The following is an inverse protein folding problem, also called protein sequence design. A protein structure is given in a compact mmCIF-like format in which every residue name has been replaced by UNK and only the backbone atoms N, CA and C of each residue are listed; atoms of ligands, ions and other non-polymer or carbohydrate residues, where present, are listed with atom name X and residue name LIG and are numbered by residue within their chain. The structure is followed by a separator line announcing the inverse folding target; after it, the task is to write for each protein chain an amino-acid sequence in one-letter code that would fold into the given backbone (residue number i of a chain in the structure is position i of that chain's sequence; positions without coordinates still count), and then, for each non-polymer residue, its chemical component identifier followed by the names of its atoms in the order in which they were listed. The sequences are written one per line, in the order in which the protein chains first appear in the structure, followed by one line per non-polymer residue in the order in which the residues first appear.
data_IF_497822934755
#
_entry.id   IF_497822934755
#
_cell.length_a   1.000
_cell.length_b   1.000
_cell.length_c   1.000
_cell.angle_alpha   90.00
_cell.angle_beta   90.00
_cell.angle_gamma   90.00
#
_symmetry.space_group_name_H-M   'P 1'
#
loop_
_entity.id
_entity.type
_entity.pdbx_description
1 polymer ?
#
# COMPACT_ATOMS: atom_id res chain seq x y z
N UNK A 1 23.07 -94.76 -99.28
CA UNK A 1 23.56 -94.19 -97.80
C UNK A 1 23.52 -92.63 -97.49
N UNK A 2 22.76 -91.98 -98.43
CA UNK A 2 23.02 -90.63 -98.33
C UNK A 2 21.88 -89.72 -98.35
N UNK A 3 20.54 -90.05 -98.14
CA UNK A 3 19.54 -89.15 -98.03
C UNK A 3 18.52 -89.25 -97.12
N UNK A 4 18.51 -89.80 -95.75
CA UNK A 4 18.36 -89.68 -94.57
C UNK A 4 19.52 -88.20 -94.26
N UNK A 5 19.34 -87.34 -95.14
CA UNK A 5 18.14 -86.06 -94.83
C UNK A 5 18.82 -85.78 -93.15
N UNK A 6 19.45 -84.20 -93.41
CA UNK A 6 19.51 -82.82 -94.01
C UNK A 6 18.24 -82.47 -93.03
N UNK A 7 16.69 -83.10 -93.22
CA UNK A 7 15.72 -82.67 -92.19
C UNK A 7 16.51 -82.48 -90.91
N UNK A 8 16.74 -83.71 -90.18
CA UNK A 8 17.64 -83.14 -88.88
C UNK A 8 18.52 -82.73 -88.69
N UNK A 9 18.88 -82.35 -89.84
CA UNK A 9 20.33 -81.03 -89.75
C UNK A 9 20.22 -79.89 -89.91
N UNK A 10 18.56 -79.18 -90.29
CA UNK A 10 18.42 -77.59 -89.74
C UNK A 10 18.18 -77.63 -88.52
N UNK A 11 16.94 -78.02 -88.22
CA UNK A 11 16.43 -78.02 -86.50
C UNK A 11 17.71 -78.27 -85.77
N UNK A 12 18.21 -78.77 -85.86
CA UNK A 12 19.60 -79.31 -85.26
C UNK A 12 20.74 -78.11 -85.30
N UNK A 13 20.64 -77.46 -86.58
CA UNK A 13 21.70 -76.43 -86.34
C UNK A 13 20.84 -75.42 -85.92
N UNK A 14 19.43 -75.19 -86.12
CA UNK A 14 19.03 -73.93 -85.62
C UNK A 14 18.80 -74.22 -83.50
N UNK A 15 18.37 -74.96 -82.99
CA UNK A 15 18.63 -75.36 -81.35
C UNK A 15 20.08 -75.27 -81.43
N UNK A 16 21.30 -75.63 -81.76
CA UNK A 16 22.83 -75.67 -81.51
C UNK A 16 23.33 -74.14 -82.09
N UNK A 17 22.63 -73.13 -82.47
CA UNK A 17 22.65 -71.54 -82.41
C UNK A 17 22.03 -70.95 -81.55
N UNK A 18 20.70 -71.10 -81.04
CA UNK A 18 20.16 -71.01 -79.83
C UNK A 18 20.90 -71.31 -78.70
N UNK A 19 21.33 -72.23 -78.62
CA UNK A 19 22.05 -72.54 -77.42
C UNK A 19 23.17 -72.11 -77.50
N UNK A 20 24.30 -72.09 -78.92
CA UNK A 20 25.07 -70.62 -78.58
C UNK A 20 25.57 -70.28 -78.15
N UNK A 21 24.15 -69.25 -78.62
CA UNK A 21 23.46 -67.66 -78.04
C UNK A 21 23.34 -67.83 -76.95
N UNK A 22 22.27 -68.56 -76.43
CA UNK A 22 22.67 -68.39 -75.27
C UNK A 22 23.92 -68.52 -74.39
N UNK A 23 24.29 -70.00 -74.57
CA UNK A 23 25.61 -69.96 -74.00
C UNK A 23 26.50 -68.79 -73.97
N UNK A 24 26.90 -68.40 -74.95
CA UNK A 24 27.70 -67.40 -75.44
C UNK A 24 27.09 -65.78 -74.37
N UNK A 25 26.23 -65.83 -74.07
CA UNK A 25 25.02 -64.52 -73.43
C UNK A 25 25.73 -64.69 -71.92
N UNK A 26 25.35 -66.27 -71.46
CA UNK A 26 25.04 -66.76 -69.96
C UNK A 26 26.93 -66.40 -69.96
N UNK A 27 27.74 -66.74 -70.57
CA UNK A 27 29.07 -66.81 -70.35
C UNK A 27 29.96 -65.64 -70.44
N UNK A 28 28.41 -64.36 -71.50
CA UNK A 28 29.07 -63.00 -71.06
C UNK A 28 28.67 -62.02 -69.54
N UNK A 29 27.38 -62.30 -69.22
CA UNK A 29 26.84 -62.37 -67.80
C UNK A 29 27.73 -62.58 -67.05
N UNK A 30 28.30 -64.01 -66.92
CA UNK A 30 28.77 -64.34 -65.67
C UNK A 30 29.94 -63.90 -66.06
N UNK A 31 30.35 -63.45 -67.06
CA UNK A 31 31.99 -62.54 -67.15
C UNK A 31 31.66 -61.30 -66.53
N UNK A 32 30.86 -60.54 -67.02
CA UNK A 32 30.29 -59.21 -66.65
C UNK A 32 30.48 -59.27 -64.78
N UNK A 33 29.53 -59.81 -64.82
CA UNK A 33 29.23 -60.02 -62.93
C UNK A 33 30.64 -60.46 -61.97
N UNK A 34 31.01 -61.19 -62.74
CA UNK A 34 32.56 -61.35 -61.91
C UNK A 34 33.76 -60.74 -62.38
N UNK A 35 33.77 -60.05 -63.29
CA UNK A 35 34.53 -58.19 -63.15
C UNK A 35 33.79 -57.47 -62.48
N UNK A 36 32.20 -57.28 -62.31
CA UNK A 36 31.61 -56.22 -61.55
C UNK A 36 32.10 -56.47 -59.91
N UNK A 37 32.03 -57.62 -59.44
CA UNK A 37 32.10 -58.44 -58.40
C UNK A 37 33.63 -58.23 -57.93
N UNK A 38 34.77 -58.33 -58.85
CA UNK A 38 36.38 -58.43 -58.63
C UNK A 38 36.92 -56.94 -58.22
N UNK A 39 35.78 -56.02 -59.37
CA UNK A 39 35.90 -54.50 -58.81
C UNK A 39 35.29 -53.82 -56.73
N UNK A 40 34.48 -54.56 -57.26
CA UNK A 40 33.60 -54.19 -55.99
C UNK A 40 34.36 -54.95 -54.64
N UNK A 41 35.07 -55.97 -54.67
CA UNK A 41 35.93 -56.89 -53.66
C UNK A 41 37.02 -56.07 -53.43
N UNK A 42 37.90 -55.63 -54.70
CA UNK A 42 39.16 -54.33 -54.42
C UNK A 42 38.80 -53.16 -53.95
N UNK A 43 37.53 -52.97 -54.05
CA UNK A 43 36.97 -51.61 -53.30
C UNK A 43 36.77 -51.82 -51.83
N UNK A 44 36.31 -52.72 -51.42
CA UNK A 44 35.79 -53.30 -50.36
C UNK A 44 36.85 -53.48 -49.07
N UNK A 45 37.77 -54.52 -49.73
CA UNK A 45 39.28 -54.42 -49.15
C UNK A 45 39.88 -53.22 -48.87
N UNK A 46 40.15 -52.47 -49.86
CA UNK A 46 40.72 -50.96 -49.35
C UNK A 46 39.94 -50.40 -48.55
N UNK A 47 38.51 -50.68 -48.40
CA UNK A 47 37.62 -49.49 -47.03
C UNK A 47 37.71 -50.55 -45.73
N UNK A 48 38.24 -51.47 -45.95
CA UNK A 48 38.24 -52.11 -44.65
C UNK A 48 39.56 -52.17 -44.46
N UNK A 49 40.57 -52.38 -45.09
CA UNK A 49 41.81 -51.82 -44.70
C UNK A 49 41.74 -50.20 -43.85
N UNK A 50 41.39 -49.29 -44.57
CA UNK A 50 41.23 -47.64 -43.95
C UNK A 50 40.65 -47.76 -43.07
N UNK A 51 39.25 -48.56 -42.56
CA UNK A 51 38.61 -48.56 -41.50
C UNK A 51 39.33 -49.37 -40.39
N UNK A 52 40.44 -50.31 -40.32
CA UNK A 52 41.17 -50.71 -39.68
C UNK A 52 42.05 -49.84 -38.99
N UNK A 53 42.76 -49.22 -40.02
CA UNK A 53 44.56 -48.26 -39.75
C UNK A 53 42.97 -47.05 -38.45
N UNK A 54 42.35 -46.78 -38.99
CA UNK A 54 41.94 -45.33 -38.20
C UNK A 54 41.00 -46.17 -36.62
N UNK A 55 40.45 -46.97 -36.76
CA UNK A 55 39.91 -47.90 -35.59
C UNK A 55 41.28 -48.11 -34.66
N UNK A 56 42.44 -48.33 -35.14
CA UNK A 56 43.57 -48.46 -34.64
C UNK A 56 44.19 -47.54 -34.16
N UNK A 57 44.27 -46.34 -34.89
CA UNK A 57 44.32 -44.85 -34.32
C UNK A 57 43.53 -44.30 -33.11
N UNK A 58 42.18 -44.49 -33.10
CA UNK A 58 41.27 -44.24 -32.54
C UNK A 58 41.50 -44.78 -30.75
N UNK A 59 42.15 -46.40 -30.83
CA UNK A 59 41.98 -46.69 -29.66
C UNK A 59 43.58 -46.58 -29.14
N UNK A 60 44.69 -45.98 -29.88
CA UNK A 60 45.62 -45.16 -29.36
C UNK A 60 45.32 -43.97 -28.62
N UNK A 61 44.47 -43.37 -29.34
CA UNK A 61 43.92 -41.87 -28.50
C UNK A 61 43.50 -41.99 -27.13
N UNK A 62 42.40 -43.16 -27.38
CA UNK A 62 41.42 -43.45 -26.28
C UNK A 62 42.22 -44.05 -24.84
N UNK A 63 43.34 -44.63 -25.46
CA UNK A 63 43.97 -45.29 -23.96
C UNK A 63 45.32 -43.99 -24.09
N UNK A 64 45.71 -42.99 -24.47
CA UNK A 64 46.30 -41.36 -24.30
C UNK A 64 45.76 -40.72 -23.16
N UNK A 65 44.15 -40.89 -23.50
CA UNK A 65 43.28 -40.15 -23.01
C UNK A 65 43.17 -41.09 -21.37
N UNK A 66 42.94 -41.91 -21.51
CA UNK A 66 42.95 -43.01 -20.39
C UNK A 66 43.55 -42.96 -18.81
N UNK A 67 45.29 -42.48 -19.44
CA UNK A 67 46.25 -42.44 -18.94
C UNK A 67 46.25 -41.10 -18.34
N UNK A 68 45.60 -40.10 -19.20
CA UNK A 68 46.10 -38.76 -18.75
C UNK A 68 45.11 -38.55 -17.62
N UNK A 69 43.80 -39.05 -17.89
CA UNK A 69 42.65 -38.82 -16.78
C UNK A 69 43.02 -39.93 -15.50
N UNK A 70 43.85 -41.08 -16.03
CA UNK A 70 44.26 -41.61 -14.15
C UNK A 70 45.47 -40.85 -13.87
N UNK A 71 46.01 -40.46 -14.32
CA UNK A 71 47.20 -39.26 -13.73
C UNK A 71 46.77 -38.20 -13.06
N UNK A 72 45.66 -37.31 -13.67
CA UNK A 72 44.86 -35.97 -13.11
C UNK A 72 43.92 -37.10 -12.08
N UNK A 73 43.51 -37.99 -12.28
CA UNK A 73 42.93 -38.23 -11.06
C UNK A 73 43.38 -38.66 -9.50
N UNK A 74 45.09 -39.27 -10.20
CA UNK A 74 46.06 -39.45 -9.15
C UNK A 74 46.37 -38.14 -8.20
N UNK A 75 46.01 -36.91 -9.10
CA UNK A 75 46.33 -36.14 -8.51
C UNK A 75 45.00 -35.85 -7.37
N UNK A 76 45.21 -36.29 -6.30
CA UNK A 76 44.29 -35.85 -5.33
C UNK A 76 44.47 -33.80 -5.38
N UNK A 77 43.13 -34.00 -5.78
CA UNK A 77 42.89 -32.40 -5.61
C UNK A 77 42.77 -31.77 -4.04
N UNK A 78 43.83 -31.82 -3.62
CA UNK A 78 43.97 -31.01 -1.63
C UNK A 78 43.35 -30.28 -2.55
N UNK A 79 41.81 -29.95 -1.69
CA UNK A 79 41.72 -28.79 -1.45
C UNK A 79 42.44 -27.91 -1.28
N UNK A 80 42.79 -26.63 -1.75
CA UNK A 80 43.64 -25.71 -1.84
C UNK A 80 43.44 -25.04 -0.14
N UNK A 81 44.04 -25.70 1.05
CA UNK A 81 43.64 -24.92 2.12
C UNK A 81 43.92 -23.14 2.60
N UNK A 82 44.26 -22.90 1.78
CA UNK A 82 44.59 -21.40 1.60
C UNK A 82 43.62 -20.64 1.00
N UNK A 83 42.70 -21.32 -0.27
CA UNK A 83 41.43 -20.34 -1.00
C UNK A 83 40.22 -20.97 0.71
N UNK A 84 40.04 -21.80 0.93
CA UNK A 84 39.08 -21.95 2.23
C UNK A 84 38.82 -21.40 3.13
N UNK A 85 40.32 -21.20 3.83
CA UNK A 85 40.91 -20.74 4.60
C UNK A 85 40.44 -19.27 4.71
N UNK A 86 40.96 -18.23 3.68
CA UNK A 86 40.71 -16.98 3.70
C UNK A 86 39.21 -16.94 3.63
N UNK A 87 38.11 -17.65 3.01
CA UNK A 87 36.89 -17.41 2.74
C UNK A 87 36.09 -17.50 4.02
N UNK A 88 36.51 -18.60 5.10
CA UNK A 88 36.42 -18.51 6.36
C UNK A 88 36.63 -17.73 7.24
N UNK A 89 38.30 -17.00 7.37
CA UNK A 89 38.42 -15.47 7.75
C UNK A 89 37.81 -14.54 7.43
N UNK A 90 37.46 -14.66 6.26
CA UNK A 90 36.54 -13.22 5.38
C UNK A 90 35.15 -13.48 6.65
N UNK A 91 34.35 -14.95 6.02
CA UNK A 91 33.09 -14.95 7.22
C UNK A 91 33.06 -14.62 8.20
N UNK A 92 34.55 -14.75 9.22
CA UNK A 92 34.32 -14.59 10.58
C UNK A 92 34.34 -13.16 11.17
N UNK A 93 35.56 -12.48 9.87
CA UNK A 93 35.11 -11.30 10.38
C UNK A 93 34.06 -10.41 9.94
N UNK A 94 32.89 -10.99 9.00
CA UNK A 94 31.56 -10.31 8.70
C UNK A 94 30.71 -10.54 9.38
N UNK A 95 31.16 -11.73 10.24
CA UNK A 95 29.84 -12.66 11.56
C UNK A 95 30.30 -11.55 12.66
N UNK A 96 31.76 -11.27 13.06
CA UNK A 96 32.30 -10.19 14.15
C UNK A 96 32.15 -8.58 14.35
N UNK A 97 31.67 -8.07 12.44
CA UNK A 97 31.53 -6.96 12.44
C UNK A 97 29.95 -6.64 12.77
N UNK A 98 29.11 -7.94 12.00
CA UNK A 98 27.56 -7.76 12.29
C UNK A 98 26.89 -7.76 13.66
N UNK A 99 27.98 -8.36 14.41
CA UNK A 99 27.77 -8.15 16.29
C UNK A 99 27.99 -7.07 16.76
N UNK A 100 29.06 -7.08 16.33
CA UNK A 100 29.73 -5.30 16.96
C UNK A 100 28.60 -4.53 16.69
N UNK A 101 28.09 -4.57 15.33
CA UNK A 101 27.28 -3.50 14.83
C UNK A 101 25.96 -3.85 15.87
N UNK A 102 25.10 -5.17 15.62
CA UNK A 102 24.23 -5.36 16.65
C UNK A 102 24.29 -4.88 18.05
N UNK A 103 25.01 -5.21 18.64
CA UNK A 103 26.00 -4.88 19.98
C UNK A 103 25.77 -3.57 20.34
N UNK A 104 26.31 -2.40 19.60
CA UNK A 104 26.71 -0.82 19.64
C UNK A 104 25.66 -0.25 19.03
N UNK A 105 24.40 -1.24 18.06
CA UNK A 105 23.88 -0.10 17.71
C UNK A 105 22.54 -0.66 18.76
N UNK A 106 22.36 0.86 19.63
CA UNK A 106 21.29 0.49 20.57
C UNK A 106 20.23 2.18 20.00
N UNK A 107 19.41 2.29 19.31
CA UNK A 107 18.46 3.15 18.90
C UNK A 107 18.20 3.81 20.75
N UNK A 108 18.01 5.08 20.87
CA UNK A 108 17.74 5.58 22.04
C UNK A 108 16.78 6.66 22.03
N UNK A 109 15.80 5.95 21.76
CA UNK A 109 14.53 7.09 21.65
C UNK A 109 14.27 7.75 22.67
N UNK A 110 14.59 7.68 24.23
CA UNK A 110 14.18 8.69 24.96
C UNK A 110 14.10 10.03 25.03
N UNK A 111 15.21 11.01 24.06
CA UNK A 111 15.15 11.76 23.89
C UNK A 111 13.95 12.62 22.69
N UNK A 112 13.65 11.73 21.68
CA UNK A 112 12.76 12.21 20.99
C UNK A 112 11.01 11.70 21.76
N UNK A 113 11.07 10.72 22.27
CA UNK A 113 10.00 10.47 23.06
C UNK A 113 9.72 11.61 24.00
N UNK A 114 10.81 12.22 24.69
CA UNK A 114 10.48 13.41 26.15
C UNK A 114 10.01 14.71 24.97
N UNK A 115 10.68 14.97 24.01
CA UNK A 115 10.57 15.63 22.80
C UNK A 115 9.01 16.12 22.60
N UNK A 116 8.57 14.93 21.97
CA UNK A 116 7.15 14.03 21.57
C UNK A 116 6.32 14.83 22.57
N UNK A 117 6.88 14.55 23.65
CA UNK A 117 5.63 14.69 25.10
C UNK A 117 5.69 15.98 25.28
N UNK A 118 6.61 16.80 25.46
CA UNK A 118 6.56 18.14 25.57
C UNK A 118 5.89 19.21 24.63
N UNK A 119 6.22 18.84 23.25
CA UNK A 119 5.53 19.25 22.11
C UNK A 119 3.95 19.28 22.17
N UNK A 120 3.23 17.76 22.90
CA UNK A 120 2.01 17.57 22.95
C UNK A 120 1.21 18.15 24.02
N UNK A 121 2.23 18.43 24.96
CA UNK A 121 1.71 19.28 26.13
C UNK A 121 1.52 20.77 25.78
N UNK A 122 2.51 20.96 25.03
CA UNK A 122 2.39 22.60 24.87
C UNK A 122 1.23 22.99 23.78
N UNK A 123 0.85 21.95 22.84
CA UNK A 123 -0.58 21.89 22.10
C UNK A 123 -1.76 21.88 22.74
N UNK A 124 -1.61 20.76 23.85
CA UNK A 124 -2.90 20.62 24.78
C UNK A 124 -3.10 22.07 25.56
N UNK A 125 -2.14 23.14 26.14
CA UNK A 125 -2.61 24.06 26.50
C UNK A 125 -2.60 25.39 25.24
N UNK A 126 -2.44 25.09 24.36
CA UNK A 126 -2.82 26.02 23.33
C UNK A 126 -3.69 25.42 22.77
N UNK A 127 -4.72 24.65 22.57
CA UNK A 127 -5.30 24.26 22.38
C UNK A 127 -6.67 24.86 23.45
N UNK A 128 -6.44 24.37 24.75
CA UNK A 128 -7.70 25.06 25.87
C UNK A 128 -7.28 26.59 26.19
N UNK A 129 -6.36 27.29 25.75
CA UNK A 129 -6.46 28.63 25.67
C UNK A 129 -7.04 29.08 24.78
N UNK A 130 -6.87 28.91 23.25
CA UNK A 130 -8.04 28.94 22.28
C UNK A 130 -9.18 28.68 22.70
N UNK A 131 -9.82 27.73 23.24
CA UNK A 131 -11.07 27.37 23.74
C UNK A 131 -11.71 28.29 24.68
N UNK A 132 -11.08 28.87 25.76
CA UNK A 132 -11.29 29.69 27.01
C UNK A 132 -11.34 31.35 26.19
N UNK A 133 -10.81 31.85 25.23
CA UNK A 133 -10.79 33.01 24.76
C UNK A 133 -12.10 33.00 23.63
N UNK A 134 -12.58 31.50 23.27
CA UNK A 134 -13.91 31.82 22.40
C UNK A 134 -14.62 31.89 23.30
N UNK A 135 -15.05 31.04 24.57
CA UNK A 135 -15.44 31.22 25.85
C UNK A 135 -15.88 32.55 26.41
N UNK A 136 -14.83 33.05 26.55
CA UNK A 136 -14.94 34.49 27.09
C UNK A 136 -15.51 35.68 26.17
N UNK A 137 -14.90 35.56 24.94
CA UNK A 137 -15.73 36.40 23.77
C UNK A 137 -17.65 36.06 23.83
N UNK A 138 -17.79 34.99 23.75
CA UNK A 138 -19.17 34.34 24.20
C UNK A 138 -19.76 35.27 25.28
N UNK A 139 -19.10 34.94 26.67
CA UNK A 139 -19.72 35.33 27.90
C UNK A 139 -19.65 36.97 27.70
N UNK A 140 -18.55 37.76 27.26
CA UNK A 140 -18.95 39.08 26.98
C UNK A 140 -20.07 39.37 26.08
N UNK A 141 -20.28 38.55 24.78
CA UNK A 141 -21.73 39.08 24.12
C UNK A 141 -23.20 38.58 24.62
N UNK A 142 -22.85 37.71 25.83
CA UNK A 142 -24.01 37.71 26.30
C UNK A 142 -24.39 38.87 27.66
N UNK A 143 -23.25 39.25 28.56
CA UNK A 143 -23.32 39.99 29.23
C UNK A 143 -23.69 41.27 28.82
N UNK A 144 -23.15 41.64 27.45
CA UNK A 144 -23.56 43.14 26.94
C UNK A 144 -25.20 43.08 26.76
N UNK A 145 -25.64 41.94 26.45
CA UNK A 145 -26.88 41.69 25.88
C UNK A 145 -28.01 41.54 27.46
N UNK A 146 -27.80 40.92 28.31
CA UNK A 146 -28.51 41.19 29.59
C UNK A 146 -27.80 42.48 30.32
N UNK A 147 -27.13 43.19 30.60
CA UNK A 147 -27.25 44.65 30.42
C UNK A 147 -28.11 45.68 30.11
N UNK A 148 -28.31 45.33 28.61
CA UNK A 148 -28.99 45.87 27.52
C UNK A 148 -30.90 45.97 27.98
N UNK A 149 -30.68 44.73 28.38
CA UNK A 149 -32.41 43.96 28.90
C UNK A 149 -32.69 44.41 29.94
N UNK A 150 -31.24 44.26 31.15
CA UNK A 150 -31.37 44.99 32.57
C UNK A 150 -31.70 46.43 32.67
N UNK A 151 -31.19 47.36 31.99
CA UNK A 151 -31.92 48.62 31.37
C UNK A 151 -32.84 49.26 30.96
N UNK A 152 -33.28 48.34 30.00
CA UNK A 152 -34.88 48.17 29.25
C UNK A 152 -35.70 48.32 30.70
N UNK A 153 -35.54 47.17 31.36
CA UNK A 153 -36.23 46.71 32.62
C UNK A 153 -36.71 47.49 33.14
N UNK A 154 -35.32 48.32 33.94
CA UNK A 154 -35.13 48.96 35.26
C UNK A 154 -35.71 50.68 34.58
N UNK A 155 -36.01 51.16 32.87
CA UNK A 155 -36.55 51.55 32.35
C UNK A 155 -37.96 51.66 32.76
N UNK A 156 -38.72 50.53 32.46
CA UNK A 156 -40.06 49.84 32.34
C UNK A 156 -40.58 50.09 33.52
N UNK A 157 -39.95 49.70 34.88
CA UNK A 157 -40.05 49.72 35.96
C UNK A 157 -40.31 50.94 36.70
N UNK A 158 -39.73 52.02 35.81
CA UNK A 158 -39.32 53.53 36.63
C UNK A 158 -40.56 54.43 35.75
N UNK A 159 -40.96 54.02 34.64
CA UNK A 159 -42.09 54.26 33.81
C UNK A 159 -43.69 53.61 34.72
N UNK A 160 -43.90 52.53 34.79
CA UNK A 160 -45.04 52.30 35.71
C UNK A 160 -45.08 52.33 36.91
N UNK A 161 -43.94 53.07 37.93
CA UNK A 161 -43.73 53.81 39.05
C UNK A 161 -44.65 55.03 38.45
N UNK A 162 -44.38 55.81 37.97
CA UNK A 162 -44.77 57.09 37.60
C UNK A 162 -45.92 57.20 36.84
N UNK A 163 -46.63 56.08 36.50
CA UNK A 163 -47.71 55.69 36.12
C UNK A 163 -48.68 55.96 36.83
N UNK A 164 -48.37 54.93 38.00
CA UNK A 164 -49.38 54.89 38.92
C UNK A 164 -48.99 56.37 40.40
N UNK A 165 -48.44 56.82 40.03
CA UNK A 165 -47.84 58.16 40.63
C UNK A 165 -49.21 58.64 40.23
N UNK A 166 -49.28 59.21 39.01
CA UNK A 166 -50.12 60.16 37.93
C UNK A 166 -51.53 59.66 37.79
N UNK A 167 -51.78 58.23 37.73
CA UNK A 167 -52.92 57.79 37.90
C UNK A 167 -53.80 58.07 39.27
N UNK A 168 -52.90 58.34 40.21
CA UNK A 168 -53.53 58.29 41.95
C UNK A 168 -53.60 59.96 41.66
N UNK A 169 -53.32 60.08 41.24
CA UNK A 169 -53.43 61.92 41.55
C UNK A 169 -54.44 62.63 40.79
N UNK A 170 -54.65 61.56 39.61
CA UNK A 170 -55.79 61.70 38.52
C UNK A 170 -56.95 61.60 39.20
N UNK A 171 -57.01 60.42 40.01
CA UNK A 171 -58.22 60.00 40.61
C UNK A 171 -58.58 60.95 41.39
N UNK A 172 -57.43 61.08 42.69
CA UNK A 172 -57.75 61.80 43.62
C UNK A 172 -58.33 63.63 43.24
N UNK A 173 -57.37 64.22 42.19
CA UNK A 173 -58.45 65.66 41.54
C UNK A 173 -59.30 64.97 41.36
N UNK A 174 -60.15 64.08 40.33
CA UNK A 174 -61.36 63.55 39.72
C UNK A 174 -62.04 64.06 41.04
N UNK A 175 -61.90 63.18 42.19
CA UNK A 175 -63.19 62.62 43.15
C UNK A 175 -62.83 64.17 43.45
N UNK A 176 -62.65 65.01 44.27
CA UNK A 176 -62.28 66.48 44.79
C UNK A 176 -62.74 67.21 44.14
N UNK A 177 -62.83 67.44 42.71
CA UNK A 177 -63.47 68.32 41.83
C UNK A 177 -65.16 67.79 41.88
N UNK A 178 -65.50 67.17 42.72
CA UNK A 178 -67.46 67.05 43.07
C UNK A 178 -67.40 67.44 44.64
N UNK A 179 -66.33 67.72 44.91
CA UNK A 179 -66.93 68.22 46.45
C UNK A 179 -66.18 69.65 46.39
N UNK A 180 -67.39 70.88 46.68
CA UNK A 180 -66.85 71.99 47.35
C UNK A 180 -66.22 72.49 48.40
N UNK A 181 -66.37 71.76 49.62
CA UNK A 181 -66.25 72.18 51.07
C UNK A 181 -64.73 70.88 51.51
N UNK A 182 -64.56 70.21 51.15
CA UNK A 182 -63.87 69.19 51.72
C UNK A 182 -62.77 68.61 50.04
N UNK A 183 -61.60 68.45 50.72
CA UNK A 183 -60.85 67.82 50.10
C UNK A 183 -60.30 66.36 50.97
N UNK A 184 -59.70 65.08 49.96
CA UNK A 184 -59.48 63.97 50.20
C UNK A 184 -58.28 63.92 49.96
N UNK A 185 -57.03 63.66 50.14
CA UNK A 185 -55.98 63.32 50.14
C UNK A 185 -56.29 61.22 50.70
N UNK A 186 -56.21 60.40 49.48
CA UNK A 186 -56.59 59.15 49.21
C UNK A 186 -55.54 58.38 49.73
N UNK A 187 -54.25 58.94 49.20
CA UNK A 187 -52.88 58.56 49.04
C UNK A 187 -51.44 59.96 49.36
N UNK A 188 -50.67 59.10 49.66
CA UNK A 188 -49.14 59.37 50.15
C UNK A 188 -48.06 59.06 49.51
N UNK A 189 -47.33 60.22 48.92
CA UNK A 189 -46.01 60.02 48.47
C UNK A 189 -45.09 59.49 49.17
N UNK A 190 -44.46 58.53 49.07
CA UNK A 190 -43.09 57.98 50.21
C UNK A 190 -42.48 58.59 49.39
N UNK A 191 -41.23 58.59 50.02
CA UNK A 191 -39.81 59.30 49.90
C UNK A 191 -38.76 57.97 49.25
N UNK A 192 -39.54 56.94 49.64
CA UNK A 192 -38.71 55.55 49.06
C UNK A 192 -39.49 55.22 48.12
N UNK A 193 -39.60 55.53 47.20
CA UNK A 193 -40.57 54.87 45.62
C UNK A 193 -41.47 54.02 45.92
N UNK A 194 -42.40 54.75 46.29
CA UNK A 194 -44.15 54.04 46.80
C UNK A 194 -45.00 55.12 47.13
N UNK A 195 -46.49 54.69 47.05
CA UNK A 195 -47.79 55.51 47.47
C UNK A 195 -47.93 54.66 48.31
N UNK A 196 -48.31 55.36 49.46
CA UNK A 196 -49.35 54.62 50.47
C UNK A 196 -50.67 55.05 50.73
N UNK A 197 -51.59 54.40 50.58
CA UNK A 197 -53.18 54.29 51.02
C UNK A 197 -53.41 55.25 51.83
N UNK A 198 -54.07 57.06 52.32
CA UNK A 198 -54.05 57.19 53.46
C UNK A 198 -55.31 57.78 52.88
N UNK A 199 -56.44 57.53 53.73
CA UNK A 199 -57.41 58.42 53.20
C UNK A 199 -57.78 59.46 54.22
N UNK A 200 -57.87 60.57 54.12
CA UNK A 200 -57.35 61.62 55.32
C UNK A 200 -58.61 62.86 54.07
N UNK A 201 -59.62 62.87 55.11
CA UNK A 201 -60.03 64.04 54.77
C UNK A 201 -59.95 65.80 54.99
N UNK A 202 -60.14 66.72 54.48
CA UNK A 202 -59.36 68.02 54.56
C UNK A 202 -60.11 68.99 54.97
N UNK A 203 -60.28 70.26 55.47
CA UNK A 203 -61.06 70.91 55.24
C UNK A 203 -60.01 72.26 55.01
N UNK A 204 -60.29 73.63 54.03
CA UNK A 204 -59.18 74.36 53.76
C UNK A 204 -57.87 74.26 54.08
N UNK A 205 -57.57 72.73 54.07
CA UNK A 205 -55.96 72.26 54.13
C UNK A 205 -55.86 71.88 55.24
N UNK A 206 -56.91 71.84 56.18
CA UNK A 206 -56.46 71.19 57.25
C UNK A 206 -57.04 69.64 57.59
N UNK A 207 -56.30 69.19 57.93
CA UNK A 207 -56.92 67.62 58.13
C UNK A 207 -57.52 67.11 59.31
N UNK A 208 -58.99 66.78 59.05
CA UNK A 208 -60.04 66.66 60.06
C UNK A 208 -60.59 65.21 60.71
N UNK A 209 -59.47 64.28 60.85
CA UNK A 209 -59.23 62.89 61.00
C UNK A 209 -58.27 62.45 61.91
N UNK A 210 -57.52 63.64 62.91
CA UNK A 210 -56.79 63.26 64.10
C UNK A 210 -57.24 63.48 65.29
N UNK A 211 -58.51 64.04 65.32
CA UNK A 211 -59.10 64.42 66.41
C UNK A 211 -60.56 64.34 66.97
N UNK A 212 -60.79 62.96 67.25
CA UNK A 212 -62.04 62.25 68.26
C UNK A 212 -61.33 61.02 68.40
#
# INVERSE_FOLDING_TARGET
MKAKCVCNRSQLKTALAAFNINKAQQLGEINATGKQLKIANEELSKTIKYLTEKGLANEKEIKTLETQINDLKKIEVKEIPFATSKIDKVKVEIQGLEKKITDNFQPNPAPLEDRRSMLQANIAEVEATEKTKVRIEELKTEEKKLAAEYEELERQISLLEKFTVAKVEMLEEKINSKFSLARFKLFEKQINEGIRETCITLYDGIPYGYGL
#
